data_IF_803406692908
#
_entry.id   IF_803406692908
#
_cell.length_a   1.000
_cell.length_b   1.000
_cell.length_c   1.000
_cell.angle_alpha   90.00
_cell.angle_beta   90.00
_cell.angle_gamma   90.00
#
_symmetry.space_group_name_H-M   'P 1'
#
loop_
_entity.id
_entity.type
_entity.pdbx_description
1 polymer ?
#
# COMPACT_ATOMS: atom_id res chain seq x y z
N UNK A 1 -9.96 -14.59 -14.25
CA UNK A 1 -9.06 -13.39 -13.80
C UNK A 1 -9.83 -11.96 -14.14
N UNK A 2 -9.64 -10.81 -13.22
CA UNK A 2 -10.26 -9.99 -13.42
C UNK A 2 -9.01 -8.77 -12.78
N UNK A 3 -9.04 -7.59 -13.42
CA UNK A 3 -8.42 -6.51 -13.60
C UNK A 3 -9.19 -5.32 -12.73
N UNK A 4 -8.93 -4.29 -11.83
CA UNK A 4 -9.22 -2.88 -11.35
C UNK A 4 -8.22 -2.29 -11.97
N UNK A 5 -8.34 -0.65 -12.49
CA UNK A 5 -7.42 0.47 -12.74
C UNK A 5 -8.16 1.56 -12.49
N UNK A 6 -7.59 2.33 -11.28
CA UNK A 6 -8.08 3.51 -11.11
C UNK A 6 -7.35 4.90 -11.17
N UNK A 7 -6.94 5.33 -11.82
CA UNK A 7 -6.60 6.86 -11.80
C UNK A 7 -7.32 8.11 -11.82
N UNK A 8 -7.69 8.87 -10.47
CA UNK A 8 -9.03 9.71 -10.54
C UNK A 8 -9.06 10.86 -11.83
N UNK A 9 -10.18 10.66 -12.52
CA UNK A 9 -10.42 11.64 -13.71
C UNK A 9 -9.81 11.30 -14.97
N UNK A 10 -8.72 10.18 -14.99
CA UNK A 10 -7.79 9.78 -16.12
C UNK A 10 -8.10 8.51 -17.01
N UNK A 11 -8.40 7.48 -15.45
CA UNK A 11 -8.39 5.61 -16.17
C UNK A 11 -9.64 5.68 -14.73
N UNK A 12 -10.87 4.66 -15.06
CA UNK A 12 -11.74 3.62 -14.42
C UNK A 12 -11.92 2.38 -15.38
N UNK A 13 -11.39 1.53 -14.77
CA UNK A 13 -11.58 0.01 -15.49
C UNK A 13 -11.77 -0.86 -14.43
N UNK A 14 -12.85 -1.40 -14.38
CA UNK A 14 -13.84 -2.54 -13.35
C UNK A 14 -13.75 -1.57 -11.42
N UNK A 15 -13.51 -0.12 -11.78
CA UNK A 15 -12.71 0.33 -10.46
C UNK A 15 -13.58 0.56 -9.07
N UNK A 16 -14.98 0.27 -9.55
CA UNK A 16 -16.48 -0.08 -8.66
C UNK A 16 -16.37 -1.65 -7.98
N UNK A 17 -15.43 -2.37 -8.31
CA UNK A 17 -15.27 -3.97 -8.18
C UNK A 17 -14.74 -4.37 -7.00
N UNK A 18 -15.25 -4.71 -5.97
CA UNK A 18 -14.53 -5.69 -4.50
C UNK A 18 -13.76 -6.46 -5.03
N UNK A 19 -12.86 -6.39 -4.50
CA UNK A 19 -11.54 -7.19 -4.76
C UNK A 19 -10.64 -7.74 -3.46
N UNK A 20 -10.10 -8.84 -3.30
CA UNK A 20 -9.44 -8.95 -2.32
C UNK A 20 -7.95 -8.11 -2.67
N UNK A 21 -7.82 -7.65 -1.61
CA UNK A 21 -6.73 -6.50 -1.23
C UNK A 21 -5.01 -7.21 -1.09
N UNK A 22 -5.16 -8.54 -0.32
CA UNK A 22 -3.55 -8.60 0.28
C UNK A 22 -3.18 -7.74 1.00
N UNK A 23 -2.23 -7.45 1.19
CA UNK A 23 -1.15 -6.25 1.83
C UNK A 23 -1.64 -5.03 1.66
N UNK A 24 -2.16 -4.61 0.65
CA UNK A 24 -2.77 -2.87 0.09
C UNK A 24 -3.55 -3.00 1.25
N UNK A 25 -4.24 -3.83 2.00
CA UNK A 25 -5.41 -3.48 3.24
C UNK A 25 -4.58 -2.93 4.28
N UNK A 26 -3.44 -2.76 4.40
CA UNK A 26 -2.29 -1.96 5.43
C UNK A 26 -2.60 -0.48 5.32
N UNK A 27 -3.16 -0.12 4.40
CA UNK A 27 -2.97 1.39 3.81
C UNK A 27 -4.04 2.02 5.07
N UNK A 28 -5.32 1.43 5.60
CA UNK A 28 -5.79 2.27 6.28
C UNK A 28 -5.57 1.85 7.68
N UNK A 29 -4.76 1.04 7.86
CA UNK A 29 -3.94 0.98 9.08
C UNK A 29 -3.06 1.69 9.25
N UNK A 30 -2.12 2.22 8.26
CA UNK A 30 -1.27 2.85 8.27
C UNK A 30 -2.08 4.59 8.49
N UNK A 31 -2.96 4.67 7.72
CA UNK A 31 -3.85 5.71 7.88
C UNK A 31 -3.90 6.53 9.32
N UNK A 32 -4.83 5.34 9.89
CA UNK A 32 -5.03 5.25 11.05
C UNK A 32 -4.39 5.52 12.21
N UNK A 33 -2.76 4.96 12.23
CA UNK A 33 -2.01 5.44 12.45
C UNK A 33 -1.29 6.48 12.85
N UNK A 34 -0.82 7.28 11.34
CA UNK A 34 -0.69 8.22 10.85
C UNK A 34 -1.59 9.49 11.63
N UNK A 35 -2.82 9.58 10.76
CA UNK A 35 -3.74 10.72 11.99
C UNK A 35 -3.38 10.60 13.40
N UNK A 36 -3.45 9.60 14.04
CA UNK A 36 -3.43 9.30 15.42
C UNK A 36 -2.11 9.78 16.20
N UNK A 37 -1.15 9.32 15.72
CA UNK A 37 -0.01 9.79 15.95
C UNK A 37 -0.22 11.87 15.98
N UNK A 38 0.04 11.74 14.42
CA UNK A 38 -0.52 13.43 14.44
C UNK A 38 -1.41 14.49 15.13
N UNK A 39 -2.69 13.84 15.62
CA UNK A 39 -3.60 13.75 16.75
C UNK A 39 -3.19 14.32 17.68
N UNK A 40 -1.80 13.26 18.53
CA UNK A 40 -1.26 13.57 19.69
C UNK A 40 -2.24 12.38 20.64
N UNK A 41 -3.07 11.45 19.92
CA UNK A 41 -3.75 10.28 20.66
C UNK A 41 -2.88 8.93 20.68
N UNK A 42 -1.71 8.95 20.16
CA UNK A 42 -0.49 8.07 20.09
C UNK A 42 0.85 8.51 19.76
N UNK A 43 1.47 8.16 21.07
CA UNK A 43 2.72 8.39 20.67
C UNK A 43 3.85 7.57 19.73
N UNK A 44 4.31 8.30 18.46
CA UNK A 44 5.20 7.64 17.96
C UNK A 44 6.28 6.77 18.62
N UNK A 45 6.40 7.16 19.56
CA UNK A 45 7.86 6.26 20.77
C UNK A 45 7.25 5.27 21.69
N UNK A 46 5.78 5.33 21.98
CA UNK A 46 5.34 4.19 22.44
C UNK A 46 5.61 2.79 21.96
N UNK A 47 6.41 2.11 23.25
CA UNK A 47 6.89 0.75 23.00
C UNK A 47 5.86 -0.15 23.04
N UNK A 48 5.54 -0.94 21.60
CA UNK A 48 4.81 -1.73 21.53
C UNK A 48 5.22 -3.51 21.64
N UNK A 49 4.89 -4.26 22.82
CA UNK A 49 5.47 -5.60 22.96
C UNK A 49 4.59 -6.54 22.07
N UNK A 50 5.55 -7.32 21.15
CA UNK A 50 5.13 -7.97 20.10
C UNK A 50 4.56 -9.30 21.56
N UNK A 51 3.33 -9.60 20.85
CA UNK A 51 2.64 -10.77 21.80
C UNK A 51 2.69 -11.86 21.00
N UNK A 52 2.41 -13.21 21.48
CA UNK A 52 2.76 -14.67 20.99
C UNK A 52 1.62 -14.50 19.47
N UNK A 53 0.17 -14.06 20.43
CA UNK A 53 -0.63 -13.72 19.37
C UNK A 53 -0.41 -12.75 18.22
N UNK A 54 0.39 -12.29 17.93
CA UNK A 54 1.11 -11.43 16.56
C UNK A 54 1.50 -12.03 15.60
N UNK A 55 2.35 -12.91 16.01
CA UNK A 55 3.33 -13.99 15.24
C UNK A 55 2.67 -14.97 14.49
N UNK A 56 3.26 -14.50 13.56
CA UNK A 56 2.44 -15.12 11.82
C UNK A 56 3.24 -15.31 11.25
N UNK A 57 3.07 -16.07 9.92
CA UNK A 57 4.20 -16.58 8.66
C UNK A 57 4.10 -15.11 7.42
N UNK A 58 4.71 -15.02 6.41
CA UNK A 58 4.42 -14.32 4.96
C UNK A 58 5.54 -12.96 5.39
N UNK A 59 5.48 -12.35 4.88
CA UNK A 59 5.99 -11.15 4.69
C UNK A 59 6.23 -10.50 5.89
N UNK A 60 7.97 -10.12 6.12
CA UNK A 60 8.40 -9.21 7.30
C UNK A 60 9.69 -9.80 7.67
N UNK A 61 10.38 -9.03 8.45
CA UNK A 61 11.74 -9.16 9.05
C UNK A 61 11.37 -9.16 10.93
N UNK A 62 10.63 -9.06 11.24
CA UNK A 62 10.21 -9.21 12.65
C UNK A 62 10.67 -10.71 13.06
N UNK A 63 10.25 -11.94 12.26
CA UNK A 63 10.10 -12.60 12.51
C UNK A 63 11.50 -13.43 12.88
N UNK A 64 12.55 -12.68 12.19
CA UNK A 64 14.10 -13.14 11.96
C UNK A 64 15.10 -11.72 12.64
N UNK A 65 14.48 -10.77 13.72
CA UNK A 65 15.05 -9.95 14.25
C UNK A 65 14.90 -10.44 15.70
N UNK A 66 15.45 -10.55 17.05
CA UNK A 66 15.61 -10.56 18.14
C UNK A 66 14.57 -9.59 19.08
N UNK A 67 14.32 -8.12 18.93
CA UNK A 67 13.95 -7.99 19.34
C UNK A 67 12.09 -7.82 19.37
N UNK A 68 11.60 -7.84 21.05
CA UNK A 68 10.48 -7.93 21.26
C UNK A 68 9.38 -6.82 21.44
N UNK A 69 10.30 -5.68 21.70
CA UNK A 69 9.54 -3.99 22.11
C UNK A 69 9.71 -3.39 20.56
N UNK A 70 8.96 -2.54 19.95
CA UNK A 70 9.64 -1.67 19.12
C UNK A 70 8.21 -0.51 19.21
N UNK A 71 8.64 1.06 18.59
CA UNK A 71 8.13 2.14 18.36
C UNK A 71 7.03 1.70 17.44
N UNK A 72 5.36 2.37 18.01
CA UNK A 72 5.06 2.24 16.88
C UNK A 72 5.17 3.19 15.51
N UNK A 73 6.26 3.98 15.51
CA UNK A 73 6.47 4.29 14.54
C UNK A 73 7.43 3.69 13.34
N UNK A 74 8.06 2.61 14.30
CA UNK A 74 9.04 1.66 13.55
C UNK A 74 8.37 -0.03 13.36
N UNK A 75 6.97 0.43 13.95
CA UNK A 75 6.30 -0.87 13.50
C UNK A 75 5.37 -0.52 12.33
N UNK A 76 5.32 0.72 12.05
CA UNK A 76 4.33 1.48 11.29
C UNK A 76 5.16 1.40 9.59
N UNK A 77 6.50 1.63 9.90
CA UNK A 77 7.51 1.76 8.69
C UNK A 77 7.54 0.48 8.02
N UNK A 78 8.08 -0.86 9.06
CA UNK A 78 8.08 -1.90 9.11
C UNK A 78 6.93 -2.71 7.99
N UNK A 79 5.81 -1.94 8.11
CA UNK A 79 4.11 -2.60 8.27
C UNK A 79 4.21 -1.93 6.51
N UNK A 80 4.63 -0.62 6.13
CA UNK A 80 4.74 0.00 4.76
C UNK A 80 5.90 -0.58 3.68
N UNK A 81 7.16 -0.70 4.90
CA UNK A 81 8.35 -0.90 3.44
C UNK A 81 8.55 -2.23 3.27
N UNK A 82 8.17 -3.37 3.98
CA UNK A 82 8.01 -4.34 4.02
C UNK A 82 7.03 -5.74 4.14
N UNK A 83 6.02 -4.98 4.00
CA UNK A 83 4.70 -5.39 4.20
C UNK A 83 4.80 -6.46 5.59
N UNK A 84 5.72 -5.97 6.72
CA UNK A 84 5.90 -7.26 7.90
C UNK A 84 4.29 -7.67 8.27
N UNK A 85 4.13 -8.33 8.40
CA UNK A 85 2.36 -8.86 9.20
C UNK A 85 2.68 -8.75 10.93
N UNK A 86 3.87 -9.39 11.46
CA UNK A 86 3.60 -9.08 12.60
C UNK A 86 3.89 -7.71 13.06
N UNK A 87 4.14 -7.28 12.43
CA UNK A 87 4.37 -5.32 12.76
C UNK A 87 3.00 -4.84 12.46
N UNK A 88 2.30 -5.67 11.42
CA UNK A 88 0.66 -5.75 10.97
C UNK A 88 -0.17 -5.67 12.27
N UNK A 89 0.23 -6.97 12.76
CA UNK A 89 -0.85 -7.68 13.98
C UNK A 89 -0.51 -6.68 15.17
N UNK A 90 0.71 -6.62 15.65
CA UNK A 90 0.72 -5.87 16.85
C UNK A 90 0.27 -4.57 16.51
N UNK A 91 0.05 -3.91 15.62
CA UNK A 91 -0.27 -2.16 15.37
C UNK A 91 -1.81 -2.68 15.43
N UNK A 92 -2.80 -3.59 14.77
CA UNK A 92 -3.70 -3.58 15.20
C UNK A 92 -4.52 -4.00 15.94
N UNK A 93 -4.00 -4.36 16.99
CA UNK A 93 -4.03 -5.46 18.14
C UNK A 93 -4.20 -3.84 19.08
N UNK A 94 -2.95 -2.68 19.02
CA UNK A 94 -2.54 -2.21 19.59
C UNK A 94 -4.12 -0.50 19.12
N UNK A 95 -4.03 -0.39 18.04
CA UNK A 95 -5.38 0.44 17.71
C UNK A 95 -6.70 0.16 17.37
N UNK A 96 -7.32 -1.08 17.41
CA UNK A 96 -8.47 -1.68 16.96
C UNK A 96 -8.43 -1.94 15.65
N UNK A 97 -9.02 -2.97 15.51
CA UNK A 97 -10.44 -2.94 14.09
C UNK A 97 -11.53 -1.82 14.04
N UNK A 98 -12.25 -1.67 14.65
CA UNK A 98 -13.44 -0.78 15.04
C UNK A 98 -12.93 0.51 14.80
N UNK A 99 -11.48 0.96 15.47
CA UNK A 99 -10.95 2.36 15.09
C UNK A 99 -10.37 2.47 13.50
N UNK A 100 -9.86 1.43 12.71
CA UNK A 100 -9.66 1.23 12.23
C UNK A 100 -10.55 1.28 10.91
N UNK A 101 -11.68 0.76 10.68
CA UNK A 101 -12.67 0.93 10.32
C UNK A 101 -13.74 2.25 9.88
N UNK A 102 -13.57 2.94 11.70
CA UNK A 102 -14.01 4.18 11.53
C UNK A 102 -13.17 5.25 10.74
N UNK A 103 -12.31 5.07 11.03
CA UNK A 103 -10.66 6.00 10.46
C UNK A 103 -11.28 5.75 8.73
N UNK A 104 -11.83 4.86 8.07
CA UNK A 104 -11.52 4.33 7.17
C UNK A 104 -12.96 4.90 6.20
N UNK A 105 -13.64 5.40 6.83
CA UNK A 105 -15.62 6.04 6.97
C UNK A 105 -14.91 7.15 6.58
N UNK A 106 -14.08 7.61 7.35
CA UNK A 106 -13.92 9.36 7.48
C UNK A 106 -12.74 9.43 6.37
N UNK A 107 -12.38 8.51 5.89
CA UNK A 107 -11.92 8.73 4.35
C UNK A 107 -12.16 8.66 3.58
N UNK A 108 -13.49 8.23 3.56
CA UNK A 108 -14.27 7.82 2.13
C UNK A 108 -13.81 6.97 1.63
N UNK A 109 -13.25 5.88 2.53
CA UNK A 109 -12.92 4.03 2.27
C UNK A 109 -14.62 3.50 2.65
N UNK A 110 -15.59 3.35 2.49
CA UNK A 110 -16.69 3.01 2.55
C UNK A 110 -16.64 1.03 2.14
N UNK A 111 -16.25 0.39 0.84
CA UNK A 111 -16.06 -0.48 -0.04
C UNK A 111 -14.79 -1.45 0.35
N UNK A 112 -13.77 -0.43 0.77
CA UNK A 112 -12.63 -0.93 1.21
C UNK A 112 -12.78 -1.08 3.11
N UNK A 113 -12.48 -1.97 3.38
CA UNK A 113 -12.92 -2.68 4.64
C UNK A 113 -11.57 -3.60 4.92
N UNK A 114 -10.57 -3.34 5.96
CA UNK A 114 -9.89 -4.44 6.99
C UNK A 114 -10.81 -5.61 7.68
N UNK A 115 -10.76 -6.68 7.69
CA UNK A 115 -11.56 -7.82 8.04
C UNK A 115 -11.93 -8.77 8.97
N UNK A 116 -10.07 -8.52 9.49
CA UNK A 116 -9.61 -9.13 10.06
C UNK A 116 -8.33 -8.89 10.55
N UNK A 117 -7.24 -9.75 11.51
CA UNK A 117 -5.76 -9.23 11.86
C UNK A 117 -5.19 -10.41 10.35
N UNK A 118 -3.78 -10.48 10.19
CA UNK A 118 -3.42 -11.43 9.19
C UNK A 118 -3.28 -12.48 9.99
N UNK A 119 -3.54 -13.90 9.35
CA UNK A 119 -3.27 -14.80 9.40
C UNK A 119 -2.68 -15.59 8.32
N UNK A 120 -1.87 -16.93 8.85
CA UNK A 120 -0.84 -17.68 8.01
C UNK A 120 -1.28 -18.72 8.46
N UNK A 121 -1.73 -20.33 7.96
CA UNK A 121 -2.57 -20.31 6.89
C UNK A 121 -4.10 -19.24 7.98
N UNK A 122 -4.70 -19.00 6.85
CA UNK A 122 -6.07 -18.86 7.08
C UNK A 122 -7.38 -20.17 6.71
N UNK A 123 -8.20 -20.04 8.09
CA UNK A 123 -8.81 -21.23 7.82
C UNK A 123 -10.36 -20.93 7.21
N UNK A 124 -11.34 -21.71 7.04
CA UNK A 124 -12.37 -21.40 6.41
C UNK A 124 -13.58 -20.89 7.15
N UNK A 125 -13.39 -20.90 8.62
CA UNK A 125 -13.84 -20.02 9.54
C UNK A 125 -13.74 -18.77 9.84
N UNK A 126 -12.35 -18.33 9.16
CA UNK A 126 -11.79 -17.01 9.25
C UNK A 126 -12.48 -16.17 8.05
N UNK A 127 -12.57 -14.83 8.12
CA UNK A 127 -13.02 -13.92 7.03
C UNK A 127 -12.01 -14.59 5.58
N UNK A 128 -12.55 -14.42 4.69
CA UNK A 128 -11.89 -15.21 3.29
C UNK A 128 -10.75 -14.10 2.65
N UNK A 129 -10.89 -13.14 3.66
CA UNK A 129 -9.33 -12.48 2.78
C UNK A 129 -9.16 -11.17 4.24
N UNK A 130 -7.68 -11.30 4.53
CA UNK A 130 -7.28 -9.96 5.06
C UNK A 130 -8.29 -8.38 5.05
N UNK A 131 -8.11 -8.19 3.82
CA UNK A 131 -9.13 -6.84 3.48
C UNK A 131 -9.35 -6.68 1.87
N UNK A 132 -10.69 -6.20 1.61
CA UNK A 132 -11.24 -6.46 0.57
C UNK A 132 -11.43 -4.74 0.26
N UNK A 133 -11.25 -4.45 -1.17
CA UNK A 133 -12.18 -3.31 -1.65
C UNK A 133 -11.82 -2.72 -3.01
N UNK A 134 -12.21 -1.29 -3.29
CA UNK A 134 -12.08 -0.85 -4.74
C UNK A 134 -11.21 0.07 -5.26
N UNK A 135 -10.63 -0.31 -6.57
CA UNK A 135 -9.73 0.51 -6.95
C UNK A 135 -9.61 1.95 -6.87
N UNK A 136 -11.04 2.48 -7.54
CA UNK A 136 -11.40 3.93 -7.63
C UNK A 136 -11.28 4.63 -5.91
N UNK A 137 -12.10 3.58 -4.98
CA UNK A 137 -11.52 4.12 -3.32
C UNK A 137 -10.33 4.39 -3.02
N UNK A 138 -9.40 3.55 -3.42
CA UNK A 138 -7.92 3.15 -3.23
C UNK A 138 -7.25 4.30 -4.14
N UNK A 139 -7.44 4.66 -5.21
CA UNK A 139 -6.82 5.87 -5.98
C UNK A 139 -7.05 7.15 -5.88
N UNK A 140 -8.49 7.59 -5.32
CA UNK A 140 -8.53 8.24 -4.28
C UNK A 140 -8.21 8.49 -3.39
N UNK A 141 -7.93 7.41 -2.41
CA UNK A 141 -7.34 8.39 -1.16
C UNK A 141 -5.88 8.36 -1.48
N UNK A 142 -5.24 7.06 -2.54
CA UNK A 142 -3.93 7.59 -2.72
C UNK A 142 -3.77 9.21 -2.97
N UNK A 143 -4.40 9.44 -3.99
CA UNK A 143 -4.73 10.82 -4.61
C UNK A 143 -4.65 12.06 -3.48
N UNK A 144 -5.48 11.57 -2.59
CA UNK A 144 -5.52 12.56 -1.21
C UNK A 144 -4.32 12.50 -0.55
N UNK A 145 -3.40 11.87 -0.62
CA UNK A 145 -2.33 11.79 0.21
C UNK A 145 -1.40 12.91 -0.44
N UNK A 146 -1.51 14.19 -0.64
CA UNK A 146 -0.95 15.07 -0.72
C UNK A 146 0.18 15.86 -0.27
N UNK A 147 0.52 15.40 0.84
CA UNK A 147 1.81 15.95 1.61
C UNK A 147 1.28 17.33 2.17
N UNK A 148 0.36 17.82 2.41
CA UNK A 148 -0.36 18.83 2.39
C UNK A 148 -0.06 19.19 4.37
N UNK A 149 -0.94 18.10 4.08
CA UNK A 149 -1.27 17.65 6.29
C UNK A 149 0.10 16.32 6.92
N UNK A 150 0.13 16.99 7.80
CA UNK A 150 1.23 16.22 8.89
C UNK A 150 1.10 14.61 8.37
N UNK A 151 -0.15 13.93 8.60
CA UNK A 151 -0.44 12.53 8.37
C UNK A 151 -0.06 11.99 7.27
N UNK A 152 -0.19 12.97 6.14
CA UNK A 152 -0.18 12.55 4.62
C UNK A 152 1.22 12.82 4.42
N UNK A 153 2.71 13.79 4.94
CA UNK A 153 3.40 13.73 4.63
C UNK A 153 4.17 12.28 5.72
N UNK A 154 3.65 12.14 6.66
CA UNK A 154 4.19 10.63 7.40
C UNK A 154 4.05 9.74 6.77
N UNK A 155 2.60 9.60 6.48
CA UNK A 155 2.27 8.12 5.36
C UNK A 155 3.13 8.40 4.17
N UNK A 156 3.42 9.21 3.23
CA UNK A 156 3.85 9.14 1.88
C UNK A 156 5.54 8.92 2.29
N UNK A 157 6.05 9.32 3.51
CA UNK A 157 7.43 8.94 4.21
C UNK A 157 7.55 7.66 4.40
N UNK A 158 6.63 6.75 4.89
CA UNK A 158 6.75 5.35 5.15
C UNK A 158 6.45 4.71 4.22
N UNK A 159 5.57 5.29 3.35
CA UNK A 159 5.55 4.56 1.55
C UNK A 159 6.58 4.57 0.81
N UNK A 160 7.48 5.63 1.07
CA UNK A 160 8.32 5.54 -0.03
C UNK A 160 9.56 5.26 0.10
N UNK A 161 9.59 4.23 1.51
CA UNK A 161 10.43 3.19 2.01
C UNK A 161 9.84 1.62 1.27
N UNK A 162 8.93 1.23 0.69
CA UNK A 162 8.37 0.24 0.24
C UNK A 162 9.52 -0.26 -0.57
N UNK A 163 10.10 -1.63 -0.48
CA UNK A 163 10.95 -2.26 -1.15
C UNK A 163 10.35 -3.16 -2.32
N UNK A 164 9.18 -3.38 -2.36
CA UNK A 164 8.89 -3.88 -3.61
C UNK A 164 8.42 -2.97 -4.60
N UNK A 165 9.01 -2.59 -5.63
CA UNK A 165 8.44 -1.85 -7.03
C UNK A 165 8.04 -2.90 -7.92
N UNK A 166 8.16 -4.26 -8.00
CA UNK A 166 7.93 -5.11 -8.78
C UNK A 166 7.07 -5.30 -9.79
N UNK A 167 5.87 -4.37 -9.67
CA UNK A 167 4.38 -4.25 -9.60
C UNK A 167 4.05 -3.31 -10.52
N UNK A 168 3.54 -1.77 -10.23
CA UNK A 168 3.10 -0.92 -11.40
C UNK A 168 4.33 0.03 -11.01
N UNK A 169 4.94 0.23 -10.72
CA UNK A 169 6.18 1.23 -11.28
C UNK A 169 7.61 0.13 -12.06
N UNK A 170 7.62 -1.03 -11.58
CA UNK A 170 8.71 -2.13 -12.03
C UNK A 170 8.86 -1.58 -13.88
N UNK A 171 8.34 -0.88 -14.55
CA UNK A 171 8.97 -0.96 -16.22
C UNK A 171 8.93 0.52 -16.53
N UNK A 172 8.88 1.57 -15.43
CA UNK A 172 9.15 3.17 -14.77
C UNK A 172 10.71 3.97 -14.76
N UNK A 173 11.05 4.31 -15.80
CA UNK A 173 12.27 5.20 -14.69
C UNK A 173 12.19 5.99 -13.37
N UNK A 174 12.38 5.02 -12.90
CA UNK A 174 12.53 4.87 -11.09
C UNK A 174 13.42 5.08 -10.46
N UNK A 175 14.02 5.61 -9.73
CA UNK A 175 15.08 4.90 -8.21
C UNK A 175 14.51 4.29 -7.06
N UNK A 176 14.90 2.81 -7.68
CA UNK A 176 14.60 1.95 -6.53
C UNK A 176 14.90 2.23 -4.68
N UNK A 177 16.05 3.00 -5.11
CA UNK A 177 16.56 3.42 -3.30
C UNK A 177 16.22 4.78 -3.25
N UNK A 178 15.26 5.53 -3.77
CA UNK A 178 14.60 6.73 -3.55
C UNK A 178 13.59 6.72 -2.42
N UNK A 179 14.25 6.69 -1.18
CA UNK A 179 13.11 6.79 0.07
C UNK A 179 13.04 8.28 0.45
N UNK A 180 13.12 9.42 -0.73
CA UNK A 180 12.81 10.50 -0.51
C UNK A 180 11.01 10.74 -1.26
N UNK A 181 10.18 11.78 -0.57
CA UNK A 181 9.39 12.06 -1.42
C UNK A 181 9.14 13.75 -1.83
N UNK A 182 9.72 13.76 -2.94
CA UNK A 182 9.97 15.07 -3.16
C UNK A 182 8.74 15.51 -4.25
N UNK A 183 8.29 16.89 -4.30
CA UNK A 183 7.13 17.23 -4.82
C UNK A 183 7.69 17.09 -6.60
N UNK A 184 8.80 17.25 -7.16
CA UNK A 184 9.33 17.29 -8.38
C UNK A 184 10.47 16.24 -8.47
N UNK A 185 10.30 15.43 -9.60
CA UNK A 185 11.49 14.80 -10.15
C UNK A 185 12.30 14.73 -11.75
N UNK A 186 13.51 14.97 -12.09
CA UNK A 186 14.17 14.83 -13.15
C UNK A 186 13.24 14.39 -14.76
N UNK A 187 12.91 15.34 -15.10
CA UNK A 187 12.23 15.38 -16.75
C UNK A 187 12.56 13.59 -17.12
N UNK A 188 11.33 13.01 -17.36
CA UNK A 188 10.98 11.86 -18.05
C UNK A 188 11.64 10.98 -16.62
N UNK A 189 11.95 10.55 -15.76
CA UNK A 189 11.65 9.89 -14.28
C UNK A 189 10.59 9.85 -13.51
N UNK A 190 10.24 9.27 -12.43
CA UNK A 190 8.86 8.90 -12.00
C UNK A 190 9.70 8.51 -10.34
N UNK A 191 9.00 9.24 -9.39
CA UNK A 191 9.21 8.85 -8.14
C UNK A 191 8.10 8.24 -7.41
N UNK A 192 7.97 7.62 -6.95
CA UNK A 192 6.73 6.57 -6.12
C UNK A 192 6.74 6.58 -5.04
N UNK A 193 5.52 6.57 -4.09
CA UNK A 193 5.34 5.88 -2.84
C UNK A 193 4.01 5.17 -2.55
N UNK A 194 4.33 3.70 -2.22
CA UNK A 194 3.23 2.82 -2.78
C UNK A 194 2.96 2.21 -1.59
N UNK A 195 2.27 0.81 -1.81
CA UNK A 195 2.14 -0.50 -1.40
C UNK A 195 1.66 -1.40 -1.56
N UNK A 196 2.52 -2.36 -2.10
CA UNK A 196 2.10 -3.62 -2.60
C UNK A 196 0.95 -4.40 -2.14
N UNK A 197 0.67 -5.32 -2.44
CA UNK A 197 -0.42 -6.69 -2.03
C UNK A 197 0.15 -7.93 -2.92
N UNK A 198 0.36 -8.98 -2.10
CA UNK A 198 0.78 -10.72 -2.78
C UNK A 198 0.07 -11.20 -2.16
N UNK A 199 -1.09 -12.36 -2.54
CA UNK A 199 -1.36 -13.59 -1.90
C UNK A 199 -1.31 -13.85 -3.58
N UNK A 200 -1.89 -15.68 -3.17
CA UNK A 200 -2.38 -16.46 -3.86
C UNK A 200 -2.99 -15.83 -4.87
N UNK A 201 -3.29 -15.89 -6.10
CA UNK A 201 -4.19 -15.35 -7.32
C UNK A 201 -4.43 -13.87 -7.00
N UNK A 202 -3.70 -13.21 -6.21
CA UNK A 202 -3.93 -11.87 -5.84
C UNK A 202 -2.54 -10.76 -6.32
N UNK A 203 -2.61 -10.03 -7.26
CA UNK A 203 -1.84 -8.64 -7.19
C UNK A 203 -2.08 -7.39 -6.72
N UNK A 204 -1.66 -6.52 -6.32
CA UNK A 204 -2.23 -4.96 -6.05
C UNK A 204 -1.19 -4.39 -5.76
N UNK A 205 -1.30 -3.05 -6.00
CA UNK A 205 -0.39 -1.98 -5.95
C UNK A 205 -1.18 -0.46 -6.00
N UNK A 206 -0.94 0.27 -4.92
CA UNK A 206 -1.67 1.42 -4.78
C UNK A 206 -0.80 2.20 -4.22
N UNK A 207 -0.68 3.70 -4.44
CA UNK A 207 0.42 4.64 -4.66
C UNK A 207 0.26 6.08 -4.96
N UNK A 208 1.38 6.91 -4.75
CA UNK A 208 1.11 8.18 -5.08
C UNK A 208 2.43 7.72 -6.31
N UNK A 209 2.42 8.66 -7.85
CA UNK A 209 3.13 8.71 -8.45
C UNK A 209 3.69 10.81 -9.11
N UNK A 210 4.95 10.35 -8.76
CA UNK A 210 5.60 12.07 -8.95
C UNK A 210 6.19 11.98 -10.36
N UNK A 211 5.61 12.85 -11.26
CA UNK A 211 6.52 12.74 -12.89
C UNK A 211 6.02 14.24 -13.02
N UNK A 212 5.77 14.73 -14.50
CA UNK A 212 5.51 15.89 -14.75
C UNK A 212 4.51 16.48 -14.02
N UNK A 213 3.19 15.55 -13.24
CA UNK A 213 2.24 15.63 -12.31
C UNK A 213 2.22 15.07 -11.65
N UNK A 214 1.73 14.94 -10.13
CA UNK A 214 1.39 14.13 -9.07
C UNK A 214 0.11 13.68 -9.23
N UNK A 215 0.17 12.29 -9.40
CA UNK A 215 -1.39 11.12 -9.51
C UNK A 215 -1.79 10.42 -8.34
N UNK A 216 -2.49 10.05 -8.20
CA UNK A 216 -3.23 8.63 -6.85
C UNK A 216 -2.92 7.94 -7.75
N UNK A 217 -2.81 6.31 -7.78
CA UNK A 217 -3.41 5.38 -8.27
C UNK A 217 -3.68 4.02 -7.51
N UNK A 218 -4.86 3.22 -8.44
CA UNK A 218 -4.67 1.95 -7.98
C UNK A 218 -4.72 0.93 -9.01
N UNK A 219 -4.09 -0.15 -8.58
CA UNK A 219 -4.37 -1.24 -9.52
C UNK A 219 -4.36 -2.77 -8.75
N UNK A 220 -5.95 -3.12 -8.80
CA UNK A 220 -5.87 -4.27 -8.40
C UNK A 220 -6.11 -5.61 -9.21
N UNK A 221 -5.72 -6.96 -9.50
CA UNK A 221 -5.90 -8.06 -9.91
C UNK A 221 -6.30 -9.16 -9.29
N UNK A 222 -6.85 -9.92 -9.52
CA UNK A 222 -7.40 -11.47 -8.89
C UNK A 222 -7.38 -12.31 -9.81
N UNK A 223 -7.13 -13.59 -9.27
CA UNK A 223 -7.08 -14.91 -10.55
C UNK A 223 -7.55 -15.91 -9.82
N UNK A 224 -7.65 -17.39 -10.40
CA UNK A 224 -7.47 -18.56 -9.81
C UNK A 224 -5.80 -18.90 -9.11
N UNK A 225 -5.80 -19.75 -7.81
CA UNK A 225 -4.59 -20.14 -7.47
C UNK A 225 -3.57 -20.08 -8.61
N UNK A 226 -1.96 -19.72 -8.60
CA UNK A 226 -1.44 -20.07 -9.91
C UNK A 226 -1.14 -19.18 -11.30
N UNK A 227 -1.91 -18.14 -11.03
CA UNK A 227 -2.57 -17.09 -12.25
C UNK A 227 -0.95 -16.23 -11.61
N UNK A 228 -0.02 -16.34 -10.73
CA UNK A 228 0.63 -15.57 -10.21
C UNK A 228 1.68 -14.29 -11.46
N UNK A 229 2.15 -15.08 -12.34
CA UNK A 229 2.98 -14.57 -13.36
C UNK A 229 2.02 -13.95 -14.03
N UNK A 230 0.75 -14.31 -14.52
CA UNK A 230 -0.24 -13.43 -15.84
C UNK A 230 -0.84 -12.11 -15.00
N UNK A 231 -0.97 -12.61 -13.51
CA UNK A 231 -1.32 -11.23 -12.72
C UNK A 231 -0.31 -10.41 -12.76
N UNK A 232 1.06 -11.06 -12.15
CA UNK A 232 2.33 -9.36 -12.36
C UNK A 232 2.59 -9.14 -13.48
N UNK A 233 2.34 -9.57 -15.01
CA UNK A 233 2.57 -8.93 -15.94
C UNK A 233 1.47 -7.95 -16.31
N UNK A 234 0.31 -8.56 -16.40
CA UNK A 234 -0.62 -7.26 -16.77
C UNK A 234 -0.89 -6.00 -15.88
N UNK A 235 -0.61 -6.25 -14.09
CA UNK A 235 -0.34 -4.88 -13.29
C UNK A 235 0.76 -4.51 -13.85
N UNK A 236 1.88 -4.84 -14.66
CA UNK A 236 2.94 -3.93 -15.30
C UNK A 236 2.88 -3.33 -16.64
N UNK A 237 1.64 -4.02 -17.38
CA UNK A 237 1.24 -3.24 -18.29
C UNK A 237 0.41 -1.88 -18.05
N UNK A 238 -1.04 -2.38 -16.88
CA UNK A 238 -1.39 -1.49 -16.02
C UNK A 238 -0.41 -0.07 -16.11
N UNK A 239 0.63 -0.59 -15.21
CA UNK A 239 1.72 0.27 -15.13
C UNK A 239 2.22 1.57 -16.00
N UNK A 240 2.59 0.87 -17.05
CA UNK A 240 3.40 1.81 -18.51
C UNK A 240 1.81 2.43 -19.36
N UNK A 241 0.63 2.33 -18.61
CA UNK A 241 -0.33 3.28 -19.27
C UNK A 241 -0.41 4.40 -17.76
N UNK A 242 -0.28 3.84 -16.70
CA UNK A 242 -0.10 4.93 -15.59
C UNK A 242 0.96 5.79 -15.77
N UNK A 243 2.03 5.29 -15.98
CA UNK A 243 3.62 6.23 -16.29
C UNK A 243 3.78 7.59 -17.05
N UNK A 244 2.48 6.81 -18.43
CA UNK A 244 2.88 7.87 -19.63
C UNK A 244 1.76 9.22 -18.97
N UNK A 245 0.57 9.49 -18.17
CA UNK A 245 0.07 10.50 -17.46
C UNK A 245 0.67 11.53 -17.47
N UNK A 246 2.39 11.00 -16.81
CA UNK A 246 2.99 11.57 -15.91
C UNK A 246 4.60 12.13 -16.38
N UNK A 247 4.54 11.46 -17.75
CA UNK A 247 5.60 11.51 -18.09
C UNK A 247 6.37 10.83 -18.85
N UNK A 248 6.56 9.43 -18.17
CA UNK A 248 7.50 8.73 -17.84
C UNK A 248 6.72 7.39 -18.93
N UNK A 249 7.75 8.14 -20.21
CA UNK A 249 7.47 7.23 -21.20
C UNK A 249 8.93 6.06 -20.99
N UNK A 250 8.84 5.06 -21.47
CA UNK A 250 10.22 4.15 -21.81
C UNK A 250 10.31 3.93 -22.76
N UNK A 251 11.89 4.14 -22.63
CA UNK A 251 12.76 4.00 -23.90
C UNK A 251 12.94 5.39 -24.88
N UNK A 252 12.56 6.42 -24.54
CA UNK A 252 13.08 7.47 -25.46
C UNK A 252 14.83 7.87 -24.64
N UNK A 253 15.67 7.83 -26.16
CA UNK A 253 17.01 8.24 -26.25
C UNK A 253 16.99 9.06 -25.27
N UNK A 254 17.70 9.76 -24.27
CA UNK A 254 18.01 11.04 -23.75
C UNK A 254 18.53 11.82 -25.52
N UNK A 255 17.98 12.64 -26.00
CA UNK A 255 18.66 13.36 -26.99
C UNK A 255 19.85 14.70 -26.03
N UNK A 256 20.79 14.04 -26.09
CA UNK A 256 22.00 14.43 -25.76
C UNK A 256 22.07 16.11 -25.94
#
# INVERSE_FOLDING_TARGET
>A
MMIAVSVPGEIAVADDVELPLASVGKLPLLATVARAICSGTLDPAEPVELRDEDHVGGSGLLRALSGRRWPVADLALLTAAVSDNIATNALLRRVGLDRVAEESRALGLYRTRVLDRIREPRLPSDPPAFAVGTAGELARFAAALDGRAEWTRLMLGWLAHNTDRALVPALLPHDPEDRRFAATVPPGTVRVANKTGTDDGVRADVGVMVGDRRIGYAVLASGPPGSDHELVTRVREAGLGIGRLVGAVPGEPRAS
#
